data_IF_853416746752
#
_entry.id   IF_853416746752
#
_cell.length_a   1.000
_cell.length_b   1.000
_cell.length_c   1.000
_cell.angle_alpha   90.00
_cell.angle_beta   90.00
_cell.angle_gamma   90.00
#
_symmetry.space_group_name_H-M   'P 1'
#
loop_
_entity.id
_entity.type
_entity.pdbx_description
1 polymer ?
#
# COMPACT_ATOMS: atom_id res chain seq x y z
N UNK A 1 19.79 -26.55 -21.55
CA UNK A 1 20.08 -25.33 -21.06
C UNK A 1 18.86 -24.53 -21.60
N UNK A 2 18.18 -24.55 -20.53
CA UNK A 2 17.13 -23.05 -20.80
C UNK A 2 17.24 -21.72 -20.80
N UNK A 3 16.88 -21.19 -21.99
CA UNK A 3 17.45 -19.59 -21.25
C UNK A 3 16.09 -19.15 -21.11
N UNK A 4 16.27 -18.73 -20.17
CA UNK A 4 15.28 -17.61 -19.29
C UNK A 4 15.39 -16.76 -20.20
N UNK A 5 13.94 -16.12 -21.19
CA UNK A 5 13.52 -15.23 -21.74
C UNK A 5 13.31 -14.43 -20.74
N UNK A 6 14.06 -12.98 -20.82
CA UNK A 6 13.20 -11.90 -20.21
C UNK A 6 11.97 -11.94 -20.37
N UNK A 7 10.64 -11.83 -19.88
CA UNK A 7 9.70 -11.75 -19.94
C UNK A 7 9.44 -10.14 -20.49
N UNK A 8 8.81 -9.63 -21.33
CA UNK A 8 8.59 -8.84 -22.05
C UNK A 8 8.23 -7.58 -21.05
N UNK A 9 9.07 -6.66 -20.06
CA UNK A 9 8.38 -5.62 -19.33
C UNK A 9 6.81 -5.11 -19.80
N UNK A 10 6.24 -4.92 -19.90
CA UNK A 10 4.47 -4.98 -20.52
C UNK A 10 4.68 -3.20 -20.71
N UNK A 11 5.05 -2.08 -21.42
CA UNK A 11 5.03 -0.96 -21.54
C UNK A 11 3.42 -0.50 -20.57
N UNK A 12 2.85 -1.42 -20.43
CA UNK A 12 1.25 -1.19 -19.39
C UNK A 12 1.42 -1.26 -17.65
N UNK A 13 1.93 -2.14 -17.81
CA UNK A 13 2.34 -2.29 -15.95
C UNK A 13 2.47 -1.36 -15.37
N UNK A 14 1.48 -0.79 -14.42
CA UNK A 14 1.43 0.51 -13.40
C UNK A 14 2.32 0.07 -12.28
N UNK A 15 3.32 1.22 -11.99
CA UNK A 15 4.37 1.01 -11.34
C UNK A 15 3.68 1.30 -9.76
N UNK A 16 3.81 1.02 -8.67
CA UNK A 16 2.72 1.63 -7.27
C UNK A 16 3.51 3.02 -7.13
N UNK A 17 4.47 3.81 -7.50
CA UNK A 17 5.45 4.50 -7.35
C UNK A 17 4.71 5.94 -8.18
N UNK A 18 4.14 5.32 -9.26
CA UNK A 18 3.22 5.85 -9.84
C UNK A 18 1.61 6.42 -9.66
N UNK A 19 1.09 5.49 -8.37
CA UNK A 19 0.16 6.25 -8.14
C UNK A 19 0.24 6.52 -7.44
N UNK A 20 1.88 6.18 -5.89
CA UNK A 20 1.72 7.47 -5.23
C UNK A 20 1.76 8.89 -5.46
N UNK A 21 2.72 8.73 -6.43
CA UNK A 21 2.96 10.30 -7.05
C UNK A 21 1.51 11.24 -7.67
N UNK A 22 0.40 10.05 -8.24
CA UNK A 22 -0.54 10.50 -8.17
C UNK A 22 -1.50 10.96 -7.15
N UNK A 23 -1.29 10.58 -6.09
CA UNK A 23 -1.87 11.21 -4.84
C UNK A 23 -1.16 12.22 -3.89
N UNK A 24 0.38 11.91 -4.27
CA UNK A 24 1.21 13.44 -3.48
C UNK A 24 0.90 14.68 -3.75
N UNK A 25 0.22 15.29 -4.60
CA UNK A 25 0.06 16.44 -5.54
C UNK A 25 -1.31 16.82 -4.66
N UNK A 26 -1.89 16.14 -3.69
CA UNK A 26 -3.31 16.66 -3.02
C UNK A 26 -2.26 17.00 -1.73
N UNK A 27 -1.52 15.99 -1.06
CA UNK A 27 -0.94 16.25 -0.13
C UNK A 27 0.23 17.54 0.23
N UNK A 28 0.79 17.73 -0.93
CA UNK A 28 1.64 19.31 -1.56
C UNK A 28 0.27 20.28 -1.30
N UNK A 29 -0.87 20.10 -1.54
CA UNK A 29 -2.16 20.79 -1.46
C UNK A 29 -3.09 21.33 -0.17
N UNK A 30 -1.98 20.34 0.87
CA UNK A 30 -2.12 20.72 2.24
C UNK A 30 -3.80 18.94 2.81
N UNK A 31 -4.31 18.68 1.75
CA UNK A 31 -5.16 17.53 2.24
C UNK A 31 -4.30 16.68 3.09
N UNK A 32 -4.65 16.06 4.21
CA UNK A 32 -4.06 15.47 5.49
C UNK A 32 -5.03 14.20 5.37
N UNK A 33 -5.82 13.61 5.01
CA UNK A 33 -6.48 12.27 5.06
C UNK A 33 -7.43 12.29 3.25
N UNK A 34 -6.85 10.60 2.84
CA UNK A 34 -7.87 10.38 1.59
C UNK A 34 -9.51 10.62 1.53
N UNK A 35 -10.03 10.90 2.99
CA UNK A 35 -11.46 11.06 3.36
C UNK A 35 -11.77 12.27 2.59
N UNK A 36 -10.83 13.42 2.98
CA UNK A 36 -10.84 14.98 2.34
C UNK A 36 -10.65 15.06 0.82
N UNK A 37 -10.36 14.21 -0.22
CA UNK A 37 -10.36 14.21 -1.32
C UNK A 37 -11.95 14.34 -1.79
N UNK A 38 -11.89 15.42 -2.74
CA UNK A 38 -12.91 15.92 -3.55
C UNK A 38 -13.38 14.51 -4.53
N UNK A 39 -14.46 13.98 -4.45
CA UNK A 39 -14.72 12.92 -5.69
C UNK A 39 -14.98 13.41 -7.05
N UNK A 40 -15.67 14.66 -6.61
CA UNK A 40 -16.13 15.39 -8.41
C UNK A 40 -14.94 15.85 -8.82
N UNK A 41 -13.93 16.28 -7.84
CA UNK A 41 -12.42 16.24 -9.15
C UNK A 41 -12.28 15.64 -9.78
N UNK A 42 -11.90 16.31 -10.94
CA UNK A 42 -11.10 15.25 -12.47
C UNK A 42 -9.56 14.82 -12.07
N UNK A 43 -9.13 15.25 -10.75
CA UNK A 43 -7.74 15.13 -10.76
C UNK A 43 -7.67 13.90 -10.02
N UNK A 44 -8.90 13.82 -8.88
CA UNK A 44 -9.50 12.94 -7.90
C UNK A 44 -9.22 11.69 -8.53
N UNK A 45 -10.21 11.97 -9.26
CA UNK A 45 -11.10 10.70 -10.36
C UNK A 45 -9.88 9.95 -11.31
N UNK A 46 -9.23 10.72 -12.06
CA UNK A 46 -7.63 9.97 -12.43
C UNK A 46 -6.95 9.38 -11.25
N UNK A 47 -6.85 10.09 -10.33
CA UNK A 47 -6.02 9.26 -9.15
C UNK A 47 -6.27 7.97 -8.66
N UNK A 48 -7.84 8.25 -8.32
CA UNK A 48 -8.21 6.53 -8.04
C UNK A 48 -8.47 5.97 -9.21
N UNK A 49 -8.78 6.37 -10.26
CA UNK A 49 -8.70 5.08 -11.62
C UNK A 49 -7.28 4.30 -11.81
N UNK A 50 -6.36 5.08 -11.54
CA UNK A 50 -4.79 4.50 -11.44
C UNK A 50 -4.28 3.58 -10.28
N UNK A 51 -4.96 3.95 -9.18
CA UNK A 51 -5.41 2.96 -7.99
C UNK A 51 -6.10 1.93 -8.43
N UNK A 52 -7.25 2.12 -8.90
CA UNK A 52 -8.11 0.69 -9.63
C UNK A 52 -7.58 -0.21 -10.21
N UNK A 53 -7.04 0.56 -11.57
CA UNK A 53 -6.11 -0.17 -12.20
C UNK A 53 -5.27 -1.04 -11.69
N UNK A 54 -3.86 -0.23 -10.73
CA UNK A 54 -3.10 -0.89 -9.88
C UNK A 54 -3.40 -2.34 -9.36
N UNK A 55 -3.89 -1.91 -8.15
CA UNK A 55 -4.96 -2.98 -7.72
C UNK A 55 -5.44 -4.53 -8.20
N UNK A 56 -5.78 -4.01 -9.18
CA UNK A 56 -6.76 -5.19 -10.10
C UNK A 56 -5.37 -5.75 -10.96
N UNK A 57 -4.51 -5.25 -11.17
CA UNK A 57 -3.23 -5.89 -11.93
C UNK A 57 -2.39 -6.62 -10.59
N UNK A 58 -2.44 -6.15 -9.24
CA UNK A 58 -1.76 -6.57 -8.51
C UNK A 58 -2.19 -7.95 -7.73
N UNK A 59 -3.94 -7.93 -7.47
CA UNK A 59 -4.62 -9.13 -7.04
C UNK A 59 -4.45 -9.92 -8.12
N UNK A 60 -4.71 -9.75 -9.38
CA UNK A 60 -4.45 -10.51 -10.76
C UNK A 60 -3.30 -11.53 -10.41
N UNK A 61 -2.02 -10.50 -10.41
CA UNK A 61 -0.33 -11.37 -10.19
C UNK A 61 -0.32 -12.23 -8.88
N UNK A 62 -1.58 -11.94 -7.61
CA UNK A 62 -1.43 -12.29 -6.30
C UNK A 62 -2.08 -13.89 -6.51
N UNK A 63 -3.21 -14.15 -7.26
CA UNK A 63 -3.98 -14.77 -7.71
C UNK A 63 -3.52 -16.68 -7.71
N UNK A 64 -3.73 -16.91 -6.41
CA UNK A 64 -3.27 -18.62 -6.06
C UNK A 64 -1.81 -18.25 -5.04
N UNK A 65 -1.79 -17.45 -4.81
CA UNK A 65 -0.08 -17.24 -3.99
C UNK A 65 -0.59 -16.29 -2.88
N UNK A 66 -0.84 -17.25 -1.99
CA UNK A 66 -1.69 -16.39 -0.32
C UNK A 66 -0.67 -15.35 0.18
N UNK A 67 1.36 -15.69 -0.19
CA UNK A 67 2.34 -15.13 0.37
C UNK A 67 2.35 -13.46 -0.15
N UNK A 68 1.76 -13.83 -1.73
CA UNK A 68 2.27 -12.64 -2.26
C UNK A 68 0.84 -11.66 -2.42
N UNK A 69 -0.20 -12.44 -1.84
CA UNK A 69 -1.71 -11.53 -1.85
C UNK A 69 -1.31 -10.93 -0.58
N UNK A 70 -0.67 -11.47 0.78
CA UNK A 70 -0.25 -10.83 1.77
C UNK A 70 0.42 -9.12 2.11
N UNK A 71 1.82 -9.49 0.80
CA UNK A 71 2.64 -8.75 0.49
C UNK A 71 1.37 -7.15 -0.36
N UNK A 72 0.89 -7.41 -1.05
CA UNK A 72 0.03 -6.45 -1.94
C UNK A 72 -1.27 -6.11 -0.97
N UNK A 73 -1.45 -6.63 -0.13
CA UNK A 73 -2.33 -6.06 1.02
C UNK A 73 -1.38 -4.88 1.84
N UNK A 74 -0.85 -5.25 2.42
CA UNK A 74 0.52 -4.43 3.22
C UNK A 74 0.41 -2.72 1.93
N UNK A 75 1.10 -3.34 0.89
CA UNK A 75 1.26 -2.50 -0.27
C UNK A 75 -0.03 -1.33 -0.39
N UNK A 76 -1.28 -2.04 -0.49
CA UNK A 76 -2.18 -0.99 -0.74
C UNK A 76 -2.29 -0.27 0.80
N UNK A 77 -2.31 -0.84 1.96
CA UNK A 77 -2.78 -0.45 3.13
C UNK A 77 -1.88 0.99 2.97
N UNK A 78 -0.49 1.13 2.93
CA UNK A 78 0.55 1.57 3.19
C UNK A 78 0.67 2.67 1.94
N UNK A 79 0.12 2.54 0.76
CA UNK A 79 -0.13 3.33 -0.36
C UNK A 79 -0.37 5.60 -0.28
N UNK A 80 -1.68 5.01 0.57
CA UNK A 80 -1.70 6.54 0.80
C UNK A 80 -0.80 7.36 2.48
N UNK A 81 -0.17 6.68 3.02
CA UNK A 81 0.93 6.75 3.90
C UNK A 81 1.81 7.52 3.16
N UNK A 82 2.75 6.37 2.22
CA UNK A 82 3.73 6.97 1.66
C UNK A 82 2.92 7.90 0.45
N UNK A 83 2.13 7.85 0.04
CA UNK A 83 2.09 9.78 -0.51
C UNK A 83 2.10 10.24 0.19
N UNK A 84 1.84 10.36 1.77
CA UNK A 84 2.27 11.74 2.69
C UNK A 84 0.92 11.80 3.03
N UNK A 85 0.00 11.12 3.67
CA UNK A 85 -1.30 11.68 4.17
C UNK A 85 -1.00 11.19 5.47
N UNK A 86 -1.13 12.37 6.68
CA UNK A 86 -0.98 12.28 7.91
C UNK A 86 -2.02 12.91 9.01
N UNK A 87 -2.95 12.77 8.57
CA UNK A 87 -4.47 12.88 9.58
C UNK A 87 -4.07 11.62 10.50
N UNK A 88 -4.07 12.39 12.30
CA UNK A 88 -3.96 11.58 12.99
C UNK A 88 -4.91 10.17 12.88
N UNK A 89 -6.13 10.39 12.91
CA UNK A 89 -7.67 9.95 12.92
C UNK A 89 -7.17 8.54 11.91
N UNK A 90 -6.77 9.14 10.74
CA UNK A 90 -6.79 8.20 9.79
C UNK A 90 -5.35 7.15 9.80
N UNK A 91 -4.50 7.42 10.24
CA UNK A 91 -3.43 6.59 10.65
C UNK A 91 -2.97 5.94 11.91
N UNK A 92 -4.11 6.41 12.95
CA UNK A 92 -4.68 5.68 13.90
C UNK A 92 -5.44 4.59 13.48
N UNK A 93 -6.28 5.07 12.47
CA UNK A 93 -6.74 3.16 12.02
C UNK A 93 -6.34 2.53 11.22
N UNK A 94 -5.40 2.84 10.25
CA UNK A 94 -4.40 2.38 9.62
C UNK A 94 -3.98 1.12 10.91
N UNK A 95 -3.46 1.97 11.77
CA UNK A 95 -2.23 1.26 13.25
C UNK A 95 -2.92 0.02 13.53
N UNK A 96 -4.10 0.20 13.52
CA UNK A 96 -5.20 -0.53 15.01
C UNK A 96 -5.14 -1.25 14.22
N UNK A 97 -6.43 -1.32 13.48
CA UNK A 97 -7.50 -2.05 12.38
C UNK A 97 -6.45 -2.97 11.53
N UNK A 98 -5.95 -2.48 10.61
CA UNK A 98 -5.39 -2.76 9.02
C UNK A 98 -4.01 -3.25 9.28
N UNK A 99 -3.48 -2.58 10.18
CA UNK A 99 -2.09 -3.73 10.40
C UNK A 99 -2.06 -4.73 11.35
N UNK A 100 -2.39 -4.31 12.83
CA UNK A 100 -3.23 -5.52 13.40
C UNK A 100 -3.58 -6.39 12.71
N UNK A 101 -4.86 -6.79 11.68
CA UNK A 101 -5.17 -7.76 11.75
C UNK A 101 -4.09 -8.43 10.27
N UNK A 102 -3.44 -7.65 9.37
CA UNK A 102 -2.25 -8.34 9.02
C UNK A 102 -1.39 -8.88 9.32
N UNK A 103 -0.62 -8.23 10.31
CA UNK A 103 0.08 -9.09 11.98
C UNK A 103 -0.31 -10.37 12.10
N UNK A 104 -1.44 -10.74 12.68
CA UNK A 104 -2.24 -11.89 13.03
C UNK A 104 -2.40 -12.73 12.20
N UNK A 105 -2.16 -11.98 10.26
CA UNK A 105 -2.71 -13.22 9.78
C UNK A 105 -1.01 -13.61 9.37
N UNK A 106 -0.08 -12.37 9.47
CA UNK A 106 1.14 -12.85 8.85
C UNK A 106 1.63 -14.19 10.25
N UNK A 107 0.95 -14.28 11.48
CA UNK A 107 1.11 -14.80 12.18
C UNK A 107 1.09 -16.24 12.40
N UNK A 108 -0.21 -16.90 11.61
CA UNK A 108 -0.78 -17.84 11.71
C UNK A 108 -0.15 -18.95 10.96
N UNK A 109 1.03 -18.97 10.12
CA UNK A 109 1.86 -19.90 9.91
C UNK A 109 3.90 -19.75 10.46
N UNK A 110 4.24 -19.84 11.64
CA UNK A 110 5.05 -18.34 11.88
C UNK A 110 6.37 -19.07 11.29
N UNK A 111 6.42 -20.78 10.76
CA UNK A 111 7.70 -21.37 10.55
C UNK A 111 7.40 -21.11 8.49
N UNK A 112 7.19 -20.35 8.37
CA UNK A 112 6.92 -19.88 6.41
C UNK A 112 7.85 -18.86 6.84
N UNK A 113 8.88 -19.03 5.86
CA UNK A 113 10.31 -17.89 5.69
C UNK A 113 9.92 -17.37 4.90
N UNK A 114 8.25 -16.90 4.08
CA UNK A 114 7.64 -16.13 3.08
C UNK A 114 7.26 -15.19 4.18
N UNK A 115 6.93 -15.24 5.34
CA UNK A 115 6.31 -14.65 6.21
C UNK A 115 7.01 -13.92 7.20
N UNK A 116 8.10 -14.66 7.53
CA UNK A 116 9.14 -14.00 8.12
C UNK A 116 9.65 -12.11 7.60
N UNK A 117 9.77 -12.52 6.45
CA UNK A 117 9.77 -10.60 5.94
C UNK A 117 8.49 -9.97 5.93
N UNK A 118 7.86 -10.60 5.70
CA UNK A 118 5.76 -9.72 5.90
C UNK A 118 5.92 -9.36 7.13
N UNK A 119 6.02 -10.27 8.06
CA UNK A 119 6.45 -9.52 9.57
C UNK A 119 6.96 -8.46 9.70
N UNK A 120 8.27 -8.41 9.33
CA UNK A 120 9.84 -7.69 9.48
C UNK A 120 8.59 -6.11 8.31
N UNK A 121 8.43 -6.45 7.23
CA UNK A 121 7.68 -5.37 6.91
C UNK A 121 6.40 -4.20 7.66
N UNK A 122 5.45 -4.96 8.21
CA UNK A 122 4.30 -5.18 8.68
C UNK A 122 4.68 -4.43 10.24
N UNK A 123 6.06 -4.92 10.94
CA UNK A 123 6.72 -4.18 12.22
C UNK A 123 7.16 -3.09 11.58
N UNK A 124 7.96 -2.76 10.55
CA UNK A 124 8.25 -1.57 9.79
C UNK A 124 7.54 -0.36 9.35
N UNK A 125 5.87 -0.73 8.96
CA UNK A 125 5.02 -0.04 8.47
C UNK A 125 4.50 0.25 9.71
N UNK A 126 4.21 -0.32 11.07
CA UNK A 126 3.85 0.53 12.08
C UNK A 126 4.63 1.26 12.51
N UNK A 127 6.17 0.91 13.10
CA UNK A 127 6.78 2.02 13.31
C UNK A 127 6.96 3.24 12.87
N UNK A 128 6.87 3.27 11.21
CA UNK A 128 6.40 4.67 10.62
C UNK A 128 5.71 5.43 10.98
N UNK A 129 4.43 4.52 11.16
CA UNK A 129 2.76 5.36 11.23
C UNK A 129 3.03 5.84 12.77
N UNK A 130 3.63 4.98 13.84
CA UNK A 130 3.80 5.33 14.90
C UNK A 130 4.75 6.63 15.02
N UNK A 131 5.78 7.21 14.41
CA UNK A 131 6.60 8.04 14.50
C UNK A 131 5.94 9.39 14.00
N UNK A 132 4.91 9.05 12.64
CA UNK A 132 4.45 10.16 11.90
C UNK A 132 3.20 10.79 13.04
N UNK A 133 2.03 9.69 13.64
CA UNK A 133 1.27 10.09 14.93
C UNK A 133 2.27 10.69 15.99
N UNK A 134 3.45 10.55 16.16
CA UNK A 134 4.48 11.65 17.25
C UNK A 134 4.31 12.76 16.86
N UNK A 135 4.80 12.98 15.49
CA UNK A 135 5.14 14.33 15.25
C UNK A 135 3.90 15.06 15.02
N UNK A 136 2.75 14.86 15.49
CA UNK A 136 1.61 15.49 14.66
C UNK A 136 1.40 15.94 16.61
N UNK A 137 1.97 15.34 17.73
CA UNK A 137 1.34 15.81 18.86
C UNK A 137 2.75 16.82 19.53
#
# INVERSE_FOLDING_TARGET
>A
MEKIFPLPESKNEIMREEVINAYKKFVEQGIKSPDALDLDDPEVKEANELFYRWQTQEDTRAKGNEELSLRIHLAKTMLYVDAGFTDPNYLDEILKDWLVQDAQNAEKQNDNPARIETRKQLAEAMKKIRNLLKEQT
#
